data_IF_495685162469
#
_entry.id   IF_495685162469
#
_cell.length_a   1.000
_cell.length_b   1.000
_cell.length_c   1.000
_cell.angle_alpha   90.00
_cell.angle_beta   90.00
_cell.angle_gamma   90.00
#
_symmetry.space_group_name_H-M   'P 1'
#
loop_
_entity.id
_entity.type
_entity.pdbx_description
1 polymer ?
#
# COMPACT_ATOMS: atom_id res chain seq x y z
N UNK A 1 23.15 -8.83 9.16
CA UNK A 1 21.31 -8.55 9.51
C UNK A 1 20.92 -7.48 9.98
N UNK A 2 20.30 -6.38 9.45
CA UNK A 2 19.11 -5.11 10.48
C UNK A 2 18.70 -5.98 11.02
N UNK A 3 18.17 -5.88 12.61
CA UNK A 3 17.33 -6.86 13.34
C UNK A 3 16.06 -5.25 13.77
N UNK A 4 15.23 -5.70 13.21
CA UNK A 4 14.06 -4.42 13.63
C UNK A 4 14.23 -4.43 14.75
N UNK A 5 14.20 -3.44 15.67
CA UNK A 5 14.01 -3.53 17.01
C UNK A 5 12.59 -2.70 17.56
N UNK A 6 12.16 -2.81 16.47
CA UNK A 6 10.36 -2.08 16.82
C UNK A 6 9.51 -3.49 17.39
N UNK A 7 8.70 -3.18 18.60
CA UNK A 7 8.08 -4.13 19.03
C UNK A 7 7.17 -5.15 18.34
N UNK A 8 6.74 -5.99 18.21
CA UNK A 8 5.60 -7.10 17.58
C UNK A 8 4.38 -6.16 17.19
N UNK A 9 3.61 -5.58 18.31
CA UNK A 9 2.03 -5.20 18.05
C UNK A 9 2.37 -3.78 17.36
N UNK A 10 3.60 -3.34 16.96
CA UNK A 10 3.83 -2.33 16.30
C UNK A 10 4.32 -2.48 14.75
N UNK A 11 4.82 -3.60 14.43
CA UNK A 11 5.36 -3.78 12.84
C UNK A 11 4.80 -4.07 11.68
N UNK A 12 3.54 -4.12 11.98
CA UNK A 12 1.98 -4.29 11.14
C UNK A 12 1.51 -2.87 11.05
N UNK A 13 1.42 -2.04 11.83
CA UNK A 13 1.05 -0.61 11.91
C UNK A 13 1.56 0.67 11.77
N UNK A 14 2.48 0.34 10.35
CA UNK A 14 3.15 1.01 9.86
C UNK A 14 2.40 2.13 8.89
N UNK A 15 2.31 3.26 8.71
CA UNK A 15 1.53 4.38 8.10
C UNK A 15 2.31 4.61 6.91
N UNK A 16 2.08 4.55 5.59
CA UNK A 16 2.29 5.28 4.64
C UNK A 16 2.38 7.05 4.66
N UNK A 17 3.82 6.92 4.04
CA UNK A 17 4.00 8.70 3.82
C UNK A 17 2.85 9.50 3.55
N UNK A 18 2.92 10.51 3.80
CA UNK A 18 1.34 11.08 3.63
C UNK A 18 1.43 12.02 2.36
N UNK A 19 2.38 12.20 1.59
CA UNK A 19 2.66 12.57 0.73
C UNK A 19 2.30 11.09 -0.39
N UNK A 20 2.92 10.23 -0.37
CA UNK A 20 2.68 8.98 -1.23
C UNK A 20 1.54 8.99 -0.80
N UNK A 21 0.90 8.90 -0.16
CA UNK A 21 -0.57 8.21 -0.26
C UNK A 21 -1.57 9.43 -0.81
N UNK A 22 -1.33 11.21 -0.79
CA UNK A 22 -1.84 11.74 -1.52
C UNK A 22 -1.57 12.22 -3.12
N UNK A 23 -0.13 11.55 -3.17
CA UNK A 23 0.27 11.66 -5.04
C UNK A 23 -1.02 10.12 -5.71
N UNK A 24 -0.80 9.10 -4.62
CA UNK A 24 -1.45 8.30 -5.81
C UNK A 24 -2.88 8.14 -5.17
N UNK A 25 -3.57 8.92 -4.42
CA UNK A 25 -5.25 9.46 -3.78
C UNK A 25 -5.59 10.40 -5.23
N UNK A 26 -4.64 11.40 -5.30
CA UNK A 26 -4.82 12.20 -6.94
C UNK A 26 -4.93 11.86 -7.91
N UNK A 27 -4.21 10.41 -8.13
CA UNK A 27 -4.80 9.59 -9.18
C UNK A 27 -6.12 8.69 -9.21
N UNK A 28 -6.09 8.13 -8.28
CA UNK A 28 -7.40 7.22 -7.96
C UNK A 28 -8.41 7.78 -7.24
N UNK A 29 -8.50 8.72 -6.30
CA UNK A 29 -9.66 8.84 -5.73
C UNK A 29 -9.87 8.27 -4.74
N UNK A 30 -9.24 7.99 -3.70
CA UNK A 30 -9.71 6.94 -2.72
C UNK A 30 -10.73 7.19 -1.86
N UNK A 31 -11.49 6.15 -1.77
CA UNK A 31 -12.62 6.14 -0.66
C UNK A 31 -12.33 5.51 0.71
N UNK A 32 -11.38 4.30 0.45
CA UNK A 32 -11.69 3.18 1.65
C UNK A 32 -10.32 2.67 1.95
N UNK A 33 -9.88 2.90 3.04
CA UNK A 33 -8.38 2.08 3.47
C UNK A 33 -8.57 1.42 4.06
N UNK A 34 -8.16 0.23 3.43
CA UNK A 34 -8.79 -1.48 3.64
C UNK A 34 -7.77 -1.97 5.11
N UNK A 35 -6.95 -1.38 5.14
CA UNK A 35 -6.02 -2.02 6.42
C UNK A 35 -5.39 -0.87 7.07
N UNK A 36 -6.25 -0.64 7.95
CA UNK A 36 -5.67 0.18 8.65
C UNK A 36 -6.56 0.47 10.33
N UNK A 37 -6.14 1.16 10.93
CA UNK A 37 -7.10 1.47 12.21
C UNK A 37 -7.26 3.26 12.37
N UNK A 38 -7.63 3.87 13.78
CA UNK A 38 -8.66 4.92 13.84
C UNK A 38 -7.28 5.98 13.84
N UNK A 39 -6.00 5.39 14.24
CA UNK A 39 -4.64 6.16 14.46
C UNK A 39 -3.83 6.52 13.37
N UNK A 40 -4.53 5.56 12.55
CA UNK A 40 -3.51 5.42 11.03
C UNK A 40 -4.03 5.46 9.58
N UNK A 41 -5.54 5.84 9.39
CA UNK A 41 -5.73 5.81 8.52
C UNK A 41 -5.73 6.44 7.62
N UNK A 42 -5.84 6.82 6.34
CA UNK A 42 -5.56 7.51 5.47
C UNK A 42 -6.93 7.93 4.63
N UNK A 43 -8.10 7.44 4.45
CA UNK A 43 -8.96 7.73 4.31
C UNK A 43 -10.51 7.42 5.53
N UNK A 44 -11.55 8.78 5.25
CA UNK A 44 -12.73 8.52 5.96
C UNK A 44 -13.46 7.83 6.71
N UNK A 45 -13.60 6.12 5.52
CA UNK A 45 -14.00 5.26 5.64
C UNK A 45 -12.83 4.13 5.60
N UNK A 46 -12.74 3.03 6.27
CA UNK A 46 -11.16 2.27 6.92
C UNK A 46 -11.97 0.57 7.53
N UNK A 47 -11.00 -0.21 7.25
CA UNK A 47 -11.83 -1.48 8.10
C UNK A 47 -9.95 -1.47 8.88
N UNK A 48 -10.81 -1.67 10.50
CA UNK A 48 -9.75 -2.12 11.27
C UNK A 48 -9.71 -3.57 11.73
N UNK A 49 -8.77 -3.81 12.22
CA UNK A 49 -8.86 -5.34 12.96
C UNK A 49 -9.86 -6.11 13.41
N UNK A 50 -10.49 -5.54 14.08
CA UNK A 50 -12.18 -6.11 14.93
C UNK A 50 -13.16 -6.49 13.35
N UNK A 51 -12.90 -5.88 12.28
CA UNK A 51 -13.92 -5.70 11.28
C UNK A 51 -13.13 -7.39 10.14
N UNK A 52 -11.90 -7.80 10.62
CA UNK A 52 -11.28 -9.09 10.00
C UNK A 52 -11.09 -8.34 8.38
N UNK A 53 -10.81 -7.62 7.48
CA UNK A 53 -10.77 -7.58 6.06
C UNK A 53 -10.47 -8.21 5.01
N UNK A 54 -9.81 -9.89 5.54
CA UNK A 54 -9.91 -11.05 5.32
C UNK A 54 -10.79 -11.45 5.03
N UNK A 55 -12.03 -11.63 5.95
CA UNK A 55 -12.94 -12.29 5.87
C UNK A 55 -14.33 -11.10 5.50
N UNK A 56 -14.35 -9.68 5.98
CA UNK A 56 -15.73 -9.39 4.70
C UNK A 56 -15.03 -8.52 3.82
N UNK A 57 -16.34 -7.43 3.24
CA UNK A 57 -16.64 -6.97 2.27
C UNK A 57 -15.68 -5.66 2.29
N UNK A 58 -15.00 -5.23 1.07
CA UNK A 58 -14.39 -4.02 1.19
C UNK A 58 -15.44 -2.88 0.10
N UNK A 59 -16.52 -2.53 1.04
CA UNK A 59 -17.48 -2.03 0.29
C UNK A 59 -17.55 -0.48 -0.17
N UNK A 60 -17.00 -0.05 -1.03
CA UNK A 60 -16.44 0.92 -1.68
C UNK A 60 -17.32 1.86 -3.04
N UNK A 61 -17.36 3.04 -3.16
CA UNK A 61 -18.14 4.20 -3.78
C UNK A 61 -16.69 4.51 -4.78
N UNK A 62 -15.56 3.97 -4.99
CA UNK A 62 -14.16 4.38 -5.86
C UNK A 62 -13.46 3.62 -4.80
N UNK A 63 -12.08 3.74 -5.81
CA UNK A 63 -11.14 3.31 -5.19
C UNK A 63 -10.81 2.93 -3.82
N UNK A 64 -10.01 1.59 -3.82
CA UNK A 64 -9.44 1.45 -2.42
C UNK A 64 -7.93 0.87 -2.37
N UNK A 65 -7.37 2.10 -1.23
CA UNK A 65 -6.10 1.66 -0.97
C UNK A 65 -5.52 0.33 -0.21
N UNK A 66 -4.95 0.31 -0.01
CA UNK A 66 -4.58 -1.08 1.04
C UNK A 66 -2.90 -0.96 1.35
N UNK A 67 -2.55 -0.57 2.42
CA UNK A 67 -0.99 -0.82 3.07
C UNK A 67 -1.32 -2.09 3.94
N UNK A 68 -1.19 -3.63 3.82
CA UNK A 68 -1.51 -4.79 4.78
C UNK A 68 -0.33 -4.76 5.50
N UNK A 69 -0.52 -5.42 6.63
CA UNK A 69 0.50 -5.83 7.58
C UNK A 69 1.66 -7.20 6.83
N UNK A 70 2.84 -6.79 6.90
CA UNK A 70 3.46 -6.91 6.17
C UNK A 70 4.27 -8.47 6.65
N UNK A 71 3.45 -8.90 7.80
CA UNK A 71 4.02 -10.55 8.76
C UNK A 71 3.20 -11.06 7.42
N UNK A 72 2.18 -11.50 7.06
CA UNK A 72 1.41 -12.18 6.43
C UNK A 72 0.63 -11.84 4.98
N UNK A 73 1.37 -11.60 4.03
CA UNK A 73 1.09 -10.69 2.55
C UNK A 73 0.49 -11.44 1.88
N UNK A 74 0.54 -12.68 1.37
CA UNK A 74 -0.45 -13.51 0.33
C UNK A 74 -1.85 -13.22 0.48
N UNK A 75 -2.41 -13.72 1.75
CA UNK A 75 -3.50 -13.32 1.57
C UNK A 75 -4.43 -12.07 1.36
N UNK A 76 -3.53 -11.01 1.72
CA UNK A 76 -4.30 -10.00 1.36
C UNK A 76 -4.36 -9.34 -0.43
N UNK A 77 -3.12 -10.21 -0.88
CA UNK A 77 -3.20 -10.21 -2.01
C UNK A 77 -4.58 -11.02 -2.94
N UNK A 78 -4.59 -12.00 -2.63
CA UNK A 78 -5.83 -12.69 -2.99
C UNK A 78 -6.77 -12.20 -2.86
N UNK A 79 -7.34 -11.41 -1.56
CA UNK A 79 -8.26 -10.78 -1.17
C UNK A 79 -8.36 -9.71 -1.97
N UNK A 80 -7.80 -8.62 -2.41
CA UNK A 80 -7.56 -7.58 -3.08
C UNK A 80 -8.25 -8.12 -4.97
N UNK A 81 -7.77 -9.25 -5.01
CA UNK A 81 -7.90 -9.68 -6.76
C UNK A 81 -9.82 -10.21 -6.38
N UNK A 82 -10.25 -10.50 -5.58
CA UNK A 82 -11.47 -11.00 -5.14
C UNK A 82 -12.42 -9.58 -5.07
N UNK A 83 -11.82 -8.48 -4.02
CA UNK A 83 -12.89 -7.56 -4.30
C UNK A 83 -12.75 -5.99 -4.74
N UNK A 84 -11.95 -6.47 -6.17
CA UNK A 84 -11.94 -5.89 -7.16
C UNK A 84 -12.71 -6.25 -8.26
N UNK A 85 -13.03 -7.46 -8.50
CA UNK A 85 -13.88 -8.32 -9.22
C UNK A 85 -15.23 -7.90 -8.34
N UNK A 86 -15.20 -8.04 -7.48
CA UNK A 86 -16.37 -8.10 -6.31
C UNK A 86 -17.18 -6.85 -6.05
N UNK A 87 -16.44 -5.73 -5.97
CA UNK A 87 -16.77 -3.97 -5.68
C UNK A 87 -16.78 -3.30 -7.14
N UNK A 88 -16.10 -4.20 -8.21
CA UNK A 88 -16.33 -3.61 -9.18
C UNK A 88 -15.70 -1.61 -9.22
N UNK A 89 -14.57 -1.88 -8.41
CA UNK A 89 -13.55 -0.72 -8.03
C UNK A 89 -12.14 -1.20 -8.08
N UNK A 90 -11.66 -0.22 -8.18
CA UNK A 90 -9.95 -0.34 -8.44
C UNK A 90 -9.41 -0.11 -7.04
N UNK A 91 -8.13 -1.01 -6.91
CA UNK A 91 -7.76 -1.75 -5.53
C UNK A 91 -6.03 -0.94 -6.04
N UNK A 92 -5.48 -0.20 -5.21
CA UNK A 92 -4.17 -0.29 -5.22
C UNK A 92 -3.11 -0.66 -3.82
N UNK A 93 -2.72 -1.59 -3.83
CA UNK A 93 -1.91 -2.04 -2.75
C UNK A 93 -0.10 -1.55 -2.63
N UNK A 94 0.11 -1.35 -1.80
CA UNK A 94 1.67 -0.85 -1.36
C UNK A 94 2.33 -1.97 -0.57
N UNK A 95 2.70 -2.39 -1.32
CA UNK A 95 4.16 -3.68 -0.65
C UNK A 95 5.36 -3.49 -1.08
N UNK A 96 6.33 -4.57 -0.08
CA UNK A 96 7.58 -3.85 -0.58
C UNK A 96 8.08 -5.25 -1.31
N UNK A 97 9.03 -4.28 -2.33
CA UNK A 97 9.65 -4.93 -3.29
C UNK A 97 10.24 -6.49 -3.35
N UNK A 98 9.87 -7.35 -3.14
CA UNK A 98 10.20 -8.34 -3.26
C UNK A 98 9.96 -9.34 -4.01
N UNK A 99 10.62 -10.17 -5.41
CA UNK A 99 10.18 -10.70 -6.77
C UNK A 99 10.44 -12.26 -6.20
N UNK A 100 11.33 -12.49 -5.41
CA UNK A 100 11.28 -13.87 -5.00
C UNK A 100 9.92 -14.66 -3.93
N UNK A 101 9.10 -13.97 -3.60
CA UNK A 101 8.13 -14.66 -2.68
C UNK A 101 7.16 -15.12 -3.34
N UNK A 102 6.77 -16.07 -2.72
CA UNK A 102 5.05 -16.65 -3.24
C UNK A 102 4.17 -15.32 -3.43
N UNK A 103 3.77 -14.60 -2.78
CA UNK A 103 3.04 -13.63 -2.81
C UNK A 103 3.23 -12.73 -3.97
N UNK A 104 4.37 -12.55 -4.43
CA UNK A 104 4.76 -11.20 -5.82
C UNK A 104 4.48 -11.81 -7.13
N UNK A 105 4.95 -13.41 -6.90
CA UNK A 105 4.10 -14.45 -8.44
C UNK A 105 2.49 -14.16 -8.42
N UNK A 106 2.02 -14.35 -7.20
CA UNK A 106 0.40 -14.23 -6.93
C UNK A 106 -0.35 -12.75 -7.30
N UNK A 107 0.66 -11.45 -7.08
CA UNK A 107 -0.11 -10.48 -7.73
C UNK A 107 0.33 -10.28 -9.30
N UNK A 108 1.36 -10.91 -9.31
CA UNK A 108 1.83 -10.90 -11.07
C UNK A 108 0.72 -11.68 -11.92
N UNK A 109 0.01 -12.73 -11.32
CA UNK A 109 -0.77 -13.52 -12.01
C UNK A 109 -1.94 -12.58 -11.92
N UNK A 110 -2.23 -11.59 -11.18
CA UNK A 110 -3.71 -11.52 -10.52
C UNK A 110 -4.09 -10.22 -10.72
N UNK A 111 -2.72 -8.99 -10.64
CA UNK A 111 -2.56 -7.57 -10.97
C UNK A 111 -2.74 -7.43 -12.51
N UNK A 112 -3.10 -5.64 -12.84
CA UNK A 112 -3.36 -5.34 -13.84
C UNK A 112 -2.29 -4.41 -14.50
N UNK A 113 -1.77 -4.08 -13.37
CA UNK A 113 -0.36 -3.21 -13.36
C UNK A 113 0.60 -3.37 -12.07
N UNK A 114 1.76 -3.22 -12.16
CA UNK A 114 2.71 -3.46 -11.54
C UNK A 114 3.81 -1.96 -11.22
N UNK A 115 3.79 -1.18 -10.31
CA UNK A 115 5.07 0.06 -10.38
C UNK A 115 5.60 -0.41 -9.33
N UNK A 116 6.96 -0.36 -9.64
CA UNK A 116 8.50 -0.38 -9.09
C UNK A 116 8.50 1.03 -8.26
N UNK A 117 8.09 1.26 -7.19
CA UNK A 117 9.02 2.91 -6.72
C UNK A 117 10.87 2.78 -6.97
N UNK A 118 11.03 3.95 -7.70
CA UNK A 118 12.88 3.33 -8.05
C UNK A 118 13.23 5.23 -7.43
N UNK A 119 14.72 5.44 -7.43
CA UNK A 119 15.64 6.08 -6.72
C UNK A 119 15.33 6.25 -5.40
N UNK A 120 15.22 5.25 -4.29
CA UNK A 120 15.36 5.43 -2.62
C UNK A 120 14.23 4.58 -2.66
N UNK A 121 14.10 4.38 -1.01
CA UNK A 121 13.16 3.81 -0.28
C UNK A 121 12.34 4.55 0.43
N UNK A 122 10.55 4.00 0.72
CA UNK A 122 10.15 4.82 1.19
C UNK A 122 10.22 4.78 2.50
N UNK A 123 10.19 5.74 3.63
CA UNK A 123 10.25 5.83 5.34
C UNK A 123 8.82 5.95 5.73
N UNK A 124 8.44 4.73 5.80
CA UNK A 124 6.81 4.76 6.65
C UNK A 124 7.35 5.49 7.87
N UNK A 125 5.69 5.55 8.37
CA UNK A 125 5.54 6.56 9.65
C UNK A 125 4.72 6.00 10.61
N UNK A 126 5.53 5.97 12.06
CA UNK A 126 4.47 5.43 13.10
C UNK A 126 3.31 6.88 13.00
N UNK A 127 2.40 5.88 13.51
CA UNK A 127 1.01 6.32 13.18
C UNK A 127 0.68 7.08 14.90
N UNK A 128 1.63 6.75 16.07
CA UNK A 128 1.06 7.41 17.08
C UNK A 128 2.26 8.26 17.50
N UNK A 129 3.78 8.49 17.09
CA UNK A 129 4.71 9.44 17.03
C UNK A 129 5.01 9.98 16.68
N UNK A 130 4.60 9.55 14.79
CA UNK A 130 4.77 10.45 13.78
C UNK A 130 6.00 10.45 13.20
N UNK A 131 6.83 9.55 13.76
CA UNK A 131 8.26 9.47 13.31
C UNK A 131 8.82 8.07 11.96
N UNK A 132 9.47 8.76 11.52
CA UNK A 132 9.72 7.92 10.60
C UNK A 132 10.96 6.34 11.47
N UNK A 133 10.28 5.47 10.95
CA UNK A 133 11.52 4.14 11.21
C UNK A 133 12.74 4.64 11.43
N UNK A 134 13.05 4.04 12.24
CA UNK A 134 14.89 4.41 12.99
C UNK A 134 15.88 3.13 12.41
N UNK A 135 15.44 2.26 11.87
CA UNK A 135 15.78 1.08 11.21
C UNK A 135 15.16 0.77 9.65
N UNK A 136 15.99 1.62 8.90
CA UNK A 136 15.63 2.04 7.15
C UNK A 136 14.96 0.78 6.87
N UNK A 137 13.56 0.77 6.00
CA UNK A 137 13.34 -0.33 5.56
C UNK A 137 14.29 -0.73 4.86
N UNK A 138 14.36 -2.75 4.70
CA UNK A 138 15.78 -2.71 3.97
C UNK A 138 15.39 -3.23 2.71
N UNK A 139 13.99 -3.23 1.87
CA UNK A 139 13.30 -3.35 0.72
C UNK A 139 13.18 -1.92 -0.09
N UNK A 140 12.88 -2.04 -1.24
CA UNK A 140 12.15 -1.16 -1.92
C UNK A 140 10.94 -1.22 -1.98
N UNK A 141 9.75 -0.52 -2.83
CA UNK A 141 8.37 -0.52 -2.24
C UNK A 141 7.83 -1.01 -3.76
N UNK A 142 6.52 -1.47 -4.01
CA UNK A 142 5.97 -2.05 -5.52
C UNK A 142 4.69 -1.46 -4.99
N UNK A 143 3.40 -0.95 -5.94
CA UNK A 143 2.55 -0.91 -6.11
C UNK A 143 1.92 -2.41 -6.82
N UNK A 144 0.84 -2.50 -6.58
CA UNK A 144 -0.12 -3.85 -7.14
C UNK A 144 -0.89 -3.39 -7.27
N UNK A 145 -1.64 -3.08 -8.68
CA UNK A 145 -2.96 -2.28 -9.26
C UNK A 145 -4.15 -3.21 -9.96
N UNK A 146 -4.55 -3.23 -9.55
CA UNK A 146 -6.19 -4.21 -9.67
C UNK A 146 -6.75 -3.32 -10.48
N UNK A 147 -7.83 -3.75 -11.74
CA UNK A 147 -8.52 -2.60 -12.21
C UNK A 147 -9.61 -3.49 -12.39
N UNK A 148 -11.20 -3.05 -12.37
CA UNK A 148 -12.06 -3.68 -12.52
C UNK A 148 -12.49 -4.14 -14.23
N UNK A 149 -11.39 -3.62 -14.99
CA UNK A 149 -11.54 -4.13 -16.54
C UNK A 149 -10.91 -5.40 -16.90
N UNK A 150 -11.47 -6.08 -17.59
CA UNK A 150 -10.50 -7.08 -17.59
C UNK A 150 -9.14 -7.32 -18.13
N UNK A 151 -8.51 -7.80 -17.77
CA UNK A 151 -6.91 -8.21 -17.82
C UNK A 151 -6.41 -9.01 -19.11
N UNK A 152 -6.11 -8.09 -19.77
CA UNK A 152 -5.39 -9.08 -21.21
C UNK A 152 -4.02 -9.19 -20.76
N UNK A 153 -3.10 -8.21 -19.62
CA UNK A 153 -1.89 -8.39 -19.42
C UNK A 153 -1.61 -7.53 -18.61
N UNK A 154 -0.30 -8.14 -17.42
CA UNK A 154 -0.13 -7.83 -16.20
C UNK A 154 0.99 -6.35 -17.36
N UNK A 155 0.88 -5.09 -16.73
CA UNK A 155 1.69 -3.89 -17.37
C UNK A 155 2.84 -3.76 -16.38
N UNK A 156 3.85 -3.94 -16.40
CA UNK A 156 4.72 -3.63 -15.61
C UNK A 156 5.60 -1.99 -15.78
N UNK A 157 5.58 -1.01 -15.33
CA UNK A 157 6.27 0.01 -14.92
C UNK A 157 7.08 0.55 -13.64
N UNK A 158 7.30 1.31 -13.80
CA UNK A 158 7.77 2.43 -12.66
C UNK A 158 7.74 3.76 -12.48
N UNK A 159 8.06 4.17 -11.37
CA UNK A 159 7.88 5.31 -10.46
C UNK A 159 8.55 6.06 -9.90
N UNK A 160 8.91 7.12 -10.21
CA UNK A 160 10.41 7.62 -9.53
C UNK A 160 9.75 8.05 -8.25
N UNK A 161 10.56 8.06 -6.70
CA UNK A 161 9.88 8.22 -5.57
C UNK A 161 10.26 9.89 -5.20
N UNK A 162 10.28 10.85 -6.25
CA UNK A 162 10.28 12.28 -6.31
C UNK A 162 8.93 12.79 -6.89
N UNK A 163 8.51 11.75 -7.72
CA UNK A 163 7.11 12.16 -8.38
C UNK A 163 5.92 11.53 -7.53
N UNK A 164 6.31 10.54 -6.60
CA UNK A 164 5.15 10.46 -5.23
C UNK A 164 5.36 11.44 -4.06
N UNK A 165 6.46 12.24 -4.13
CA UNK A 165 6.88 13.02 -2.79
C UNK A 165 6.57 14.73 -3.72
N UNK A 166 6.28 15.40 -3.11
CA UNK A 166 6.17 17.28 -3.49
C UNK A 166 7.37 17.57 -3.73
N UNK A 167 7.16 18.22 -4.80
CA UNK A 167 8.57 19.24 -4.98
C UNK A 167 8.69 19.96 -3.72
N UNK A 168 9.69 19.89 -2.86
CA UNK A 168 10.18 20.95 -1.27
C UNK A 168 10.69 21.87 -2.23
N UNK A 169 9.78 22.79 -2.39
CA UNK A 169 9.88 24.55 -3.03
C UNK A 169 10.73 24.95 -1.88
N UNK A 170 12.26 24.61 -2.06
CA UNK A 170 12.90 25.33 -1.12
C UNK A 170 12.31 26.82 -0.95
N UNK A 171 12.08 27.24 0.34
CA UNK A 171 12.20 28.50 0.80
C UNK A 171 13.49 28.53 1.11
N UNK A 172 14.11 29.31 0.12
CA UNK A 172 15.67 29.99 0.64
C UNK A 172 14.98 31.18 0.92
N UNK A 173 14.94 31.08 2.55
CA UNK A 173 15.00 32.92 3.32
C UNK A 173 15.58 33.63 2.60
#
# INVERSE_FOLDING_TARGET
>A
MLISHTPKPFKDRWRTPIEVFRALDAEFNFKLDAAADKSNSLCKAFLTEQHDALKCDWNSDGAIFCNPPYSNIKPWVNKAAEQCKKQNQTIVMLLPSDTSTAWFYEGLNTADEIRFITEGRLSFVSAETGEQGISGNSKGSVLFIWRPLGREMCRMTHIRKKELLPLTIGFST
#
